data_IF_141405148905
#
_entry.id   IF_141405148905
#
_cell.length_a   1.000
_cell.length_b   1.000
_cell.length_c   1.000
_cell.angle_alpha   90.00
_cell.angle_beta   90.00
_cell.angle_gamma   90.00
#
_symmetry.space_group_name_H-M   'P 1'
#
loop_
_entity.id
_entity.type
_entity.pdbx_description
1 polymer ?
#
# COMPACT_ATOMS: atom_id res chain seq x y z
N UNK A 1 -52.60 9.54 12.05
CA UNK A 1 -51.29 8.87 11.36
C UNK A 1 -49.77 10.14 11.11
N UNK A 2 -49.44 9.34 12.12
CA UNK A 2 -48.54 10.46 13.02
C UNK A 2 -46.98 9.74 13.94
N UNK A 3 -46.52 9.18 13.09
CA UNK A 3 -45.75 8.15 13.57
C UNK A 3 -44.44 7.80 12.44
N UNK A 4 -44.12 8.36 11.60
CA UNK A 4 -44.21 8.43 10.61
C UNK A 4 -42.18 9.20 10.04
N UNK A 5 -41.95 10.35 11.20
CA UNK A 5 -40.82 11.21 10.74
C UNK A 5 -40.09 11.46 11.97
N UNK A 6 -40.03 10.59 12.71
CA UNK A 6 -38.95 10.49 13.69
C UNK A 6 -38.07 9.87 14.06
N UNK A 7 -36.93 9.47 13.62
CA UNK A 7 -35.90 8.45 13.79
C UNK A 7 -35.28 8.51 12.77
N UNK A 8 -35.05 9.64 11.97
CA UNK A 8 -33.56 9.82 11.22
C UNK A 8 -32.58 10.32 12.30
N UNK A 9 -32.28 9.70 13.64
CA UNK A 9 -31.22 10.18 14.33
C UNK A 9 -29.81 10.35 13.27
N UNK A 10 -28.93 11.49 13.48
CA UNK A 10 -28.02 11.24 12.78
C UNK A 10 -27.44 10.49 13.37
N UNK A 11 -25.83 9.40 12.63
CA UNK A 11 -25.00 8.83 13.48
C UNK A 11 -24.03 9.29 13.39
N UNK A 12 -23.91 9.61 14.51
CA UNK A 12 -23.39 10.80 15.45
C UNK A 12 -21.47 10.06 15.02
N UNK A 13 -21.23 10.67 13.77
CA UNK A 13 -19.69 11.11 13.21
C UNK A 13 -18.98 10.86 14.32
N UNK A 14 -18.21 9.82 15.01
CA UNK A 14 -17.18 9.83 16.16
C UNK A 14 -16.48 10.92 16.14
N UNK A 15 -16.22 11.63 17.20
CA UNK A 15 -16.03 13.46 17.45
C UNK A 15 -14.20 13.22 17.43
N UNK A 16 -14.23 14.19 16.28
CA UNK A 16 -12.74 14.47 16.17
C UNK A 16 -12.33 14.74 17.52
N UNK A 17 -11.60 14.73 18.57
CA UNK A 17 -11.34 14.67 19.67
C UNK A 17 -10.47 14.16 20.65
N UNK A 18 -9.32 14.33 20.65
CA UNK A 18 -7.62 14.34 21.14
C UNK A 18 -7.40 12.71 20.14
N UNK A 19 -6.12 13.32 19.15
CA UNK A 19 -5.99 11.66 18.26
C UNK A 19 -4.77 10.87 18.96
N UNK A 20 -5.33 10.03 20.12
CA UNK A 20 -4.58 8.92 20.50
C UNK A 20 -3.86 8.37 19.62
N UNK A 21 -2.47 8.36 19.79
CA UNK A 21 -1.72 7.80 19.27
C UNK A 21 -2.11 6.72 18.75
N UNK A 22 -2.38 5.97 17.14
CA UNK A 22 -2.89 4.65 17.18
C UNK A 22 -1.44 4.21 15.88
N UNK A 23 -0.69 3.81 16.17
CA UNK A 23 0.25 3.05 15.66
C UNK A 23 -0.43 2.13 14.32
N UNK A 24 -1.23 1.65 14.64
CA UNK A 24 -1.89 0.34 13.67
C UNK A 24 -2.71 1.06 12.21
N UNK A 25 -3.03 2.05 12.60
CA UNK A 25 -4.07 2.80 11.80
C UNK A 25 -3.24 3.84 11.03
N UNK A 26 -2.12 4.46 11.55
CA UNK A 26 -1.32 5.11 11.01
C UNK A 26 -0.31 4.09 9.95
N UNK A 27 0.26 2.88 10.07
CA UNK A 27 1.04 2.24 9.72
C UNK A 27 0.00 1.51 8.27
N UNK A 28 -1.53 1.46 8.23
CA UNK A 28 -2.21 1.56 7.61
C UNK A 28 -2.49 1.83 6.28
N UNK A 29 -2.79 3.32 6.96
CA UNK A 29 -2.67 4.71 6.23
C UNK A 29 -1.26 4.60 4.57
N UNK A 30 0.05 4.22 5.74
CA UNK A 30 1.19 4.51 4.95
C UNK A 30 1.23 3.97 3.96
N UNK A 31 0.76 2.27 3.70
CA UNK A 31 0.92 0.91 3.43
C UNK A 31 -0.22 1.42 2.22
N UNK A 32 -1.59 2.14 2.26
CA UNK A 32 -2.39 2.52 1.42
C UNK A 32 -1.98 3.60 0.27
N UNK A 33 -1.25 4.31 1.00
CA UNK A 33 -0.78 5.77 0.14
C UNK A 33 0.46 5.30 -0.54
N UNK A 34 1.22 3.97 -0.18
CA UNK A 34 2.67 3.55 -0.41
C UNK A 34 1.95 2.61 -1.93
N UNK A 35 0.83 2.17 -1.69
CA UNK A 35 0.50 1.20 -3.50
C UNK A 35 0.01 2.58 -3.82
N UNK A 36 -0.74 3.53 -3.55
CA UNK A 36 -1.25 4.75 -4.31
C UNK A 36 -0.24 4.96 -5.66
N UNK A 37 1.06 5.69 -4.84
CA UNK A 37 2.59 5.76 -4.89
C UNK A 37 2.93 4.99 -6.06
N UNK A 38 2.95 3.65 -5.48
CA UNK A 38 3.53 2.56 -6.52
C UNK A 38 2.52 2.70 -8.02
N UNK A 39 1.41 2.12 -7.87
CA UNK A 39 0.21 2.20 -8.83
C UNK A 39 0.50 3.38 -9.97
N UNK A 40 0.74 4.95 -9.21
CA UNK A 40 0.76 5.95 -9.97
C UNK A 40 2.67 5.87 -11.06
N UNK A 41 3.54 5.37 -9.99
CA UNK A 41 4.89 5.22 -10.53
C UNK A 41 4.86 4.19 -11.74
N UNK A 42 4.24 3.21 -11.32
CA UNK A 42 4.20 2.20 -12.00
C UNK A 42 3.81 2.40 -13.16
N UNK A 43 2.44 3.03 -13.48
CA UNK A 43 1.59 3.46 -14.70
C UNK A 43 2.52 4.66 -15.51
N UNK A 44 3.63 5.39 -15.11
CA UNK A 44 3.99 6.71 -15.58
C UNK A 44 5.26 5.36 -16.02
N UNK A 45 6.13 4.51 -15.37
CA UNK A 45 7.03 4.17 -15.72
C UNK A 45 6.90 3.38 -16.87
N UNK A 46 5.71 2.45 -16.86
CA UNK A 46 5.10 1.72 -18.06
C UNK A 46 4.82 2.09 -19.24
N UNK A 47 4.02 3.65 -18.95
CA UNK A 47 3.50 4.21 -20.22
C UNK A 47 4.77 4.75 -20.86
N UNK A 48 5.76 4.46 -20.62
CA UNK A 48 7.49 5.20 -21.11
C UNK A 48 7.97 4.14 -21.51
N UNK A 49 7.60 2.65 -21.61
CA UNK A 49 8.12 1.64 -22.23
C UNK A 49 7.07 1.17 -23.51
N UNK A 50 5.93 1.54 -23.12
CA UNK A 50 5.06 1.11 -24.22
C UNK A 50 5.18 1.20 -25.71
N UNK A 51 5.67 2.38 -25.65
CA UNK A 51 6.08 3.51 -26.97
C UNK A 51 7.29 1.83 -27.92
N UNK A 52 7.95 1.42 -27.48
CA UNK A 52 9.19 1.07 -27.83
C UNK A 52 8.97 -0.47 -28.42
N UNK A 53 8.15 -1.67 -27.73
CA UNK A 53 7.79 -3.07 -27.98
C UNK A 53 6.68 -4.20 -28.54
N UNK A 54 7.13 -4.60 -29.47
CA UNK A 54 6.49 -5.87 -30.13
C UNK A 54 5.97 -6.45 -29.03
N UNK A 55 4.69 -7.36 -29.01
CA UNK A 55 4.06 -8.11 -28.12
C UNK A 55 4.65 -9.37 -27.97
N UNK A 56 5.33 -9.68 -26.78
CA UNK A 56 5.80 -11.34 -26.39
C UNK A 56 4.70 -11.32 -25.12
N UNK A 57 4.18 -12.37 -24.73
CA UNK A 57 3.34 -12.98 -23.79
C UNK A 57 4.28 -13.48 -22.43
N UNK A 58 5.51 -13.25 -22.58
CA UNK A 58 6.37 -14.08 -21.37
C UNK A 58 6.16 -12.73 -20.66
N UNK A 59 6.49 -11.06 -20.85
CA UNK A 59 6.86 -10.20 -19.98
C UNK A 59 5.61 -10.13 -18.88
N UNK A 60 4.09 -10.64 -19.59
CA UNK A 60 2.92 -10.41 -19.01
C UNK A 60 2.80 -11.21 -18.12
N UNK A 61 3.17 -12.74 -18.14
CA UNK A 61 3.20 -13.84 -17.32
C UNK A 61 4.39 -13.39 -16.05
N UNK A 62 5.45 -13.23 -16.14
CA UNK A 62 6.18 -12.53 -15.41
C UNK A 62 5.53 -11.41 -14.34
N UNK A 63 5.05 -10.74 -15.13
CA UNK A 63 4.74 -9.56 -14.54
C UNK A 63 3.25 -9.54 -13.44
N UNK A 64 2.72 -10.63 -13.59
CA UNK A 64 1.02 -11.14 -12.89
C UNK A 64 1.62 -12.03 -11.70
N UNK A 65 2.93 -13.13 -11.79
CA UNK A 65 4.16 -13.81 -10.63
C UNK A 65 4.58 -12.86 -9.83
N UNK A 66 5.17 -11.50 -10.53
CA UNK A 66 5.16 -10.69 -9.76
C UNK A 66 4.63 -9.71 -8.87
N UNK A 67 3.44 -9.49 -9.19
CA UNK A 67 2.42 -8.72 -8.86
C UNK A 67 1.82 -9.89 -7.38
N UNK A 68 1.95 -10.77 -7.59
CA UNK A 68 1.54 -11.89 -6.45
C UNK A 68 2.10 -12.01 -5.79
N UNK A 69 3.52 -12.16 -5.85
CA UNK A 69 4.47 -11.87 -4.79
C UNK A 69 4.53 -10.49 -4.19
N UNK A 70 4.67 -9.50 -4.62
CA UNK A 70 4.31 -8.00 -3.94
C UNK A 70 2.85 -8.03 -3.10
N UNK A 71 2.18 -8.64 -3.45
CA UNK A 71 0.89 -8.68 -2.41
C UNK A 71 1.14 -9.11 -0.73
N UNK A 72 1.59 -10.57 -0.92
CA UNK A 72 2.26 -10.62 0.53
C UNK A 72 3.50 -10.34 1.29
N UNK A 73 4.28 -9.55 0.31
CA UNK A 73 5.35 -8.69 1.26
C UNK A 73 4.24 -7.07 2.06
N UNK A 74 3.87 -6.80 1.21
CA UNK A 74 2.98 -5.17 1.88
C UNK A 74 1.99 -6.31 2.89
N UNK A 75 1.23 -7.01 2.83
CA UNK A 75 0.56 -7.82 3.92
C UNK A 75 1.04 -8.28 5.10
N UNK A 76 2.23 -8.49 5.00
CA UNK A 76 3.31 -8.88 6.29
C UNK A 76 3.40 -7.56 6.95
N UNK A 77 4.06 -6.62 6.20
CA UNK A 77 4.02 -5.29 7.09
C UNK A 77 2.64 -4.67 8.23
N UNK A 78 1.95 -5.05 7.28
CA UNK A 78 0.60 -4.55 8.33
C UNK A 78 0.89 -5.80 9.13
N UNK A 79 0.25 -7.16 9.09
CA UNK A 79 -0.05 -7.96 9.68
C UNK A 79 0.92 -7.52 11.15
N UNK A 80 2.01 -7.61 11.15
CA UNK A 80 2.76 -7.05 12.43
C UNK A 80 2.51 -5.55 13.20
N UNK A 81 1.62 -4.80 12.52
CA UNK A 81 1.03 -4.04 13.42
C UNK A 81 -0.25 -3.87 13.87
N UNK A 82 -1.15 -4.96 13.12
CA UNK A 82 -2.55 -5.41 13.80
C UNK A 82 -2.54 -6.36 14.78
N UNK A 83 -1.30 -7.09 15.40
CA UNK A 83 -1.23 -8.09 16.22
C UNK A 83 -1.24 -7.00 17.21
N UNK A 84 -0.64 -5.75 17.67
CA UNK A 84 -0.51 -5.10 18.84
C UNK A 84 -1.44 -4.91 19.62
N UNK A 85 -1.20 -5.24 20.53
CA UNK A 85 -2.27 -4.99 21.65
C UNK A 85 -2.77 -3.21 21.84
N UNK A 86 -4.13 -3.01 22.95
CA UNK A 86 -4.66 -1.32 22.34
C UNK A 86 -3.94 -0.98 23.22
N UNK A 87 -2.89 -0.93 24.10
CA UNK A 87 -2.29 -0.24 25.25
C UNK A 87 -0.58 -0.49 24.57
N UNK A 88 -0.27 -1.64 23.83
CA UNK A 88 0.80 -1.18 22.91
C UNK A 88 0.79 -0.10 21.42
N UNK A 89 -0.64 -0.31 20.96
CA UNK A 89 -0.78 0.71 19.77
C UNK A 89 -0.61 2.23 19.92
N UNK A 90 -0.99 2.48 21.30
CA UNK A 90 -0.65 3.86 21.91
C UNK A 90 0.89 4.32 22.38
N UNK A 91 1.65 3.53 22.74
CA UNK A 91 2.71 3.51 23.10
C UNK A 91 3.80 3.86 22.61
N UNK A 92 4.48 5.11 22.79
CA UNK A 92 5.06 5.89 21.91
C UNK A 92 6.44 5.23 21.79
N UNK A 93 7.02 4.51 22.42
CA UNK A 93 8.21 3.38 22.66
C UNK A 93 8.61 2.60 20.98
N UNK A 94 7.14 2.47 20.62
CA UNK A 94 7.43 1.58 18.88
C UNK A 94 7.19 3.02 17.68
N UNK A 95 7.81 4.45 17.91
CA UNK A 95 7.93 4.86 17.19
C UNK A 95 9.43 4.90 16.48
N UNK A 96 10.36 4.00 17.02
CA UNK A 96 11.49 4.34 15.91
C UNK A 96 11.44 2.61 15.95
N UNK A 97 10.73 1.74 15.81
CA UNK A 97 10.56 0.80 15.17
C UNK A 97 8.82 0.97 13.90
N UNK A 98 8.31 1.74 14.02
CA UNK A 98 7.84 2.25 13.14
C UNK A 98 8.58 2.81 12.10
N UNK A 99 9.11 3.97 12.29
CA UNK A 99 10.18 4.58 11.48
C UNK A 99 10.73 3.96 10.60
N UNK A 100 11.00 3.08 10.85
CA UNK A 100 11.97 2.03 10.23
C UNK A 100 11.02 0.95 9.07
N UNK A 101 9.96 0.72 9.53
CA UNK A 101 8.98 -0.07 8.34
C UNK A 101 8.25 0.86 7.65
N UNK A 102 7.96 2.25 8.20
CA UNK A 102 7.58 3.31 7.28
C UNK A 102 8.71 3.60 5.91
N UNK A 103 9.65 3.82 6.49
CA UNK A 103 11.01 3.22 5.16
C UNK A 103 10.97 2.47 4.51
N UNK A 104 10.81 1.12 4.84
CA UNK A 104 10.91 0.32 4.19
C UNK A 104 9.45 0.23 2.85
N UNK A 105 8.38 0.81 3.49
CA UNK A 105 7.28 0.23 2.93
C UNK A 105 7.37 1.48 1.61
N UNK A 106 8.07 2.99 2.05
CA UNK A 106 8.19 3.84 0.75
C UNK A 106 9.30 3.92 -0.31
N UNK A 107 10.40 3.03 0.05
CA UNK A 107 11.41 2.69 -0.60
C UNK A 107 10.68 1.20 -1.16
N UNK A 108 10.01 0.72 -0.59
CA UNK A 108 9.52 -0.82 -1.72
C UNK A 108 8.72 -0.10 -2.46
N UNK A 109 7.56 0.73 -2.00
CA UNK A 109 6.53 1.39 -3.26
C UNK A 109 7.53 2.17 -4.28
N UNK A 110 8.45 2.85 -3.84
CA UNK A 110 9.20 3.78 -4.28
C UNK A 110 10.25 3.03 -5.76
N UNK A 111 10.54 1.59 -5.07
CA UNK A 111 11.54 0.97 -6.13
C UNK A 111 11.11 -0.02 -6.73
N UNK A 112 9.70 -0.57 -6.10
CA UNK A 112 8.96 -1.60 -7.22
C UNK A 112 9.04 -1.49 -8.45
N UNK A 113 8.64 -0.28 -9.20
CA UNK A 113 8.67 -0.26 -10.36
C UNK A 113 9.28 0.12 -11.17
N UNK A 114 10.59 0.76 -10.99
CA UNK A 114 11.75 0.37 -11.69
C UNK A 114 12.60 -0.98 -11.59
N UNK A 115 12.43 -1.72 -10.53
CA UNK A 115 12.85 -2.65 -10.62
C UNK A 115 11.87 -3.97 -11.74
N UNK A 116 10.62 -4.11 -11.28
CA UNK A 116 9.19 -4.84 -12.65
C UNK A 116 10.19 -4.49 -13.68
N UNK A 117 9.99 -3.11 -14.09
CA UNK A 117 10.09 -2.54 -15.65
C UNK A 117 11.38 -3.01 -16.23
N UNK A 118 12.55 -2.70 -15.01
CA UNK A 118 14.10 -3.23 -15.69
C UNK A 118 14.01 -4.59 -15.76
N UNK A 119 13.66 -5.23 -15.28
CA UNK A 119 13.41 -6.85 -15.21
C UNK A 119 12.81 -7.48 -17.22
N UNK A 120 11.65 -6.74 -16.86
CA UNK A 120 11.17 -6.77 -18.47
C UNK A 120 11.81 -5.99 -19.73
N UNK A 121 12.53 -5.08 -19.52
CA UNK A 121 13.61 -4.20 -20.07
C UNK A 121 15.02 -5.81 -20.36
N UNK A 122 14.96 -6.21 -19.35
CA UNK A 122 15.97 -7.36 -19.40
C UNK A 122 15.77 -8.52 -20.15
N UNK A 123 14.86 -8.88 -19.95
CA UNK A 123 14.19 -9.97 -20.68
C UNK A 123 13.47 -9.91 -21.63
N UNK A 124 12.99 -8.44 -22.51
CA UNK A 124 13.13 -8.19 -23.64
C UNK A 124 14.03 -8.26 -24.27
N UNK A 125 15.43 -7.87 -23.63
CA UNK A 125 17.01 -8.09 -24.63
C UNK A 125 17.32 -9.62 -24.62
N UNK A 126 16.64 -10.50 -23.96
CA UNK A 126 17.83 -11.57 -23.65
C UNK A 126 16.50 -12.46 -24.42
N UNK A 127 15.32 -12.33 -24.99
CA UNK A 127 14.29 -12.88 -25.52
C UNK A 127 13.87 -12.33 -26.56
#
# INVERSE_FOLDING_TARGET
MDKALQSEQPTAQPTAGAHKLDWRKKMSDNVAYGLLVYTGLQIFVTMHEIQGTSASILPLFVLVVLVAAIIPLFRNFERRWEHLTDEQAHNPGFKAAFRRDQVRVWLLAAVLPFVITGLFRLLSVLF
#
